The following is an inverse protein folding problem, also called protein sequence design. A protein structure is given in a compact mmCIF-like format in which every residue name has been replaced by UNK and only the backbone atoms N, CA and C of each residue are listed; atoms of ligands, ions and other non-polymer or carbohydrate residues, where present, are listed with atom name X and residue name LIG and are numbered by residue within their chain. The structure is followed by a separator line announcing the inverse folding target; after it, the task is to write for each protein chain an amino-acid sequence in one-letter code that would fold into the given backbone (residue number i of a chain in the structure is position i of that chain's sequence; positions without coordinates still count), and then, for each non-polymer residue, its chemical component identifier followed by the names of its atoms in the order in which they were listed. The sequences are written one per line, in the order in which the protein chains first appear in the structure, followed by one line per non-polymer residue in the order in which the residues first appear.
data_IF_385909634878
#
_entry.id   IF_385909634878
#
_cell.length_a   1.000
_cell.length_b   1.000
_cell.length_c   1.000
_cell.angle_alpha   90.00
_cell.angle_beta   90.00
_cell.angle_gamma   90.00
#
_symmetry.space_group_name_H-M   'P 1'
#
loop_
_entity.id
_entity.type
_entity.pdbx_description
1 polymer ?
#
# COMPACT_ATOMS: atom_id res chain seq x y z
N UNK A 1 20.98 -14.38 8.07
CA UNK A 1 21.21 -13.24 7.25
C UNK A 1 21.74 -13.64 5.55
N UNK A 2 22.07 -14.52 5.07
CA UNK A 2 22.29 -14.34 3.77
C UNK A 2 21.26 -14.44 3.29
N UNK A 3 20.03 -15.35 3.42
CA UNK A 3 19.11 -15.38 3.01
C UNK A 3 18.06 -14.52 2.83
N UNK A 4 18.11 -12.89 3.98
CA UNK A 4 17.65 -12.19 3.67
C UNK A 4 18.02 -11.11 2.74
N UNK A 5 19.56 -10.84 2.47
CA UNK A 5 20.01 -10.26 2.00
C UNK A 5 19.42 -9.30 0.49
N UNK A 6 19.25 -10.23 -0.28
CA UNK A 6 18.19 -9.76 -1.24
C UNK A 6 17.01 -8.77 -1.14
N UNK A 7 16.05 -9.39 0.08
CA UNK A 7 14.77 -8.32 0.61
C UNK A 7 15.58 -7.26 1.19
N UNK A 8 16.86 -6.80 1.89
CA UNK A 8 17.54 -5.99 2.94
C UNK A 8 18.03 -4.96 1.71
N UNK A 9 18.34 -5.37 0.47
CA UNK A 9 18.48 -4.74 -0.12
C UNK A 9 17.71 -4.02 -0.96
N UNK A 10 16.38 -4.98 -1.76
CA UNK A 10 15.54 -4.41 -1.66
C UNK A 10 14.82 -2.55 -1.00
N UNK A 11 14.81 -3.15 0.34
CA UNK A 11 14.37 -2.17 1.25
C UNK A 11 14.97 -1.04 1.47
N UNK A 12 16.19 -1.22 1.18
CA UNK A 12 17.31 -0.07 1.41
C UNK A 12 17.08 0.66 0.09
N UNK A 13 17.56 0.54 -0.97
CA UNK A 13 17.23 0.85 -2.13
C UNK A 13 15.75 1.74 -2.12
N UNK A 14 14.55 1.14 -2.05
CA UNK A 14 13.17 1.45 -2.38
C UNK A 14 12.90 2.55 -1.15
N UNK A 15 13.41 2.63 0.01
CA UNK A 15 13.11 3.58 1.18
C UNK A 15 14.06 4.50 1.40
N UNK A 16 15.24 4.20 1.34
CA UNK A 16 16.33 5.36 1.63
C UNK A 16 17.48 5.95 0.29
N UNK A 17 17.67 4.97 -0.38
CA UNK A 17 18.40 5.47 -1.75
C UNK A 17 17.66 6.51 -2.89
N UNK A 18 16.67 5.86 -3.00
CA UNK A 18 15.64 6.26 -4.54
C UNK A 18 14.99 7.63 -3.83
N UNK A 19 15.49 8.67 -4.82
CA UNK A 19 15.33 9.96 -4.67
C UNK A 19 14.21 10.18 -5.79
N UNK A 20 12.63 9.96 -5.44
CA UNK A 20 11.77 10.87 -6.47
C UNK A 20 11.51 11.97 -6.74
N UNK A 21 11.38 12.79 -7.96
CA UNK A 21 11.96 13.84 -8.40
C UNK A 21 10.48 14.70 -8.12
N UNK A 22 10.72 16.04 -7.62
CA UNK A 22 9.81 16.71 -8.08
C UNK A 22 8.63 17.00 -8.70
N UNK A 23 7.29 17.30 -8.60
CA UNK A 23 6.16 17.30 -9.49
C UNK A 23 5.22 18.17 -9.01
N UNK A 24 4.50 18.87 -10.16
CA UNK A 24 3.48 19.74 -9.72
C UNK A 24 2.08 19.25 -9.17
N UNK A 25 1.49 19.86 -8.05
CA UNK A 25 0.49 19.56 -7.19
C UNK A 25 -0.85 20.20 -8.61
N UNK A 26 -1.85 20.75 -7.71
CA UNK A 26 -3.24 21.16 -8.20
C UNK A 26 -3.40 22.66 -7.99
N UNK A 27 -2.11 23.29 -7.53
CA UNK A 27 -2.20 24.27 -7.09
C UNK A 27 -0.60 24.83 -8.00
N UNK A 28 -0.61 24.38 -8.47
CA UNK A 28 0.60 24.68 -9.43
C UNK A 28 2.29 24.71 -8.34
N UNK A 29 2.23 24.00 -7.15
CA UNK A 29 3.43 24.00 -6.42
C UNK A 29 4.26 22.74 -6.78
N UNK A 30 5.36 23.34 -6.68
CA UNK A 30 6.71 21.64 -6.82
C UNK A 30 6.08 21.02 -5.16
N UNK A 31 5.89 19.85 -5.69
CA UNK A 31 5.94 19.36 -4.61
C UNK A 31 6.75 17.74 -4.85
N UNK A 32 8.20 17.75 -3.92
CA UNK A 32 8.68 15.92 -4.19
C UNK A 32 7.50 14.73 -3.75
N UNK A 33 7.82 14.33 -4.89
CA UNK A 33 7.18 13.03 -5.33
C UNK A 33 7.75 11.82 -4.08
N UNK A 34 6.61 11.68 -3.49
CA UNK A 34 6.52 9.88 -2.76
C UNK A 34 5.55 8.92 -2.62
N UNK A 35 5.45 7.56 -2.32
CA UNK A 35 4.80 7.18 -2.23
C UNK A 35 3.08 7.58 -1.82
N UNK A 36 3.67 8.17 -0.68
CA UNK A 36 2.09 9.42 0.00
C UNK A 36 1.68 10.28 -1.03
N UNK A 37 2.27 10.73 -1.67
CA UNK A 37 1.84 12.00 -2.55
C UNK A 37 1.71 11.44 -3.95
N UNK A 38 2.37 10.62 -3.90
CA UNK A 38 1.69 9.72 -5.73
C UNK A 38 0.20 9.28 -5.62
N UNK A 39 -0.26 8.91 -4.50
CA UNK A 39 -1.62 8.40 -4.23
C UNK A 39 -2.43 9.68 -4.39
N UNK A 40 -2.30 10.58 -3.24
CA UNK A 40 -3.15 11.57 -3.35
C UNK A 40 -3.27 12.75 -4.40
N UNK A 41 -1.62 12.48 -5.33
CA UNK A 41 -1.97 13.32 -7.09
C UNK A 41 -2.62 11.77 -7.68
N UNK A 42 -2.78 11.07 -7.50
CA UNK A 42 -3.92 10.23 -8.81
C UNK A 42 -5.36 10.18 -8.31
N UNK A 43 -5.37 10.54 -6.87
CA UNK A 43 -6.91 11.59 -6.52
C UNK A 43 -7.27 12.51 -8.00
N UNK A 44 -6.47 13.55 -8.03
CA UNK A 44 -6.42 14.61 -8.52
C UNK A 44 -7.77 14.09 -9.21
N UNK A 45 -8.43 15.64 -9.94
CA UNK A 45 -9.35 16.04 -10.90
C UNK A 45 -8.95 15.77 -12.19
N UNK A 46 -7.45 16.53 -11.71
CA UNK A 46 -6.62 17.40 -13.38
C UNK A 46 -5.88 15.85 -13.76
N UNK A 47 -6.11 15.25 -14.63
CA UNK A 47 -5.42 14.07 -15.80
C UNK A 47 -3.80 14.47 -15.62
N UNK A 48 -3.86 15.40 -16.19
CA UNK A 48 -1.93 16.33 -16.30
C UNK A 48 -1.14 15.60 -15.47
N UNK A 49 -1.78 16.44 -13.87
CA UNK A 49 -1.32 16.00 -12.77
C UNK A 49 -1.08 14.64 -12.80
N UNK A 50 -2.13 13.65 -12.69
CA UNK A 50 -1.97 12.31 -12.53
C UNK A 50 -0.88 11.69 -13.33
N UNK A 51 -1.02 11.88 -14.72
CA UNK A 51 -0.27 11.18 -15.76
C UNK A 51 0.92 12.28 -15.41
N UNK A 52 1.61 13.11 -15.63
CA UNK A 52 3.30 13.57 -14.73
C UNK A 52 3.40 12.66 -13.13
N UNK A 53 2.11 12.62 -12.30
CA UNK A 53 3.13 11.64 -11.20
C UNK A 53 3.06 10.39 -11.58
N UNK A 54 2.49 9.80 -12.17
CA UNK A 54 2.43 8.84 -12.86
C UNK A 54 3.86 7.87 -14.01
N UNK A 55 4.48 9.37 -14.64
CA UNK A 55 5.46 9.11 -15.47
C UNK A 55 6.74 9.54 -14.47
N UNK A 56 6.43 10.45 -14.03
CA UNK A 56 7.81 10.82 -12.31
C UNK A 56 7.95 9.63 -12.05
N UNK A 57 6.96 8.67 -11.18
CA UNK A 57 7.55 7.34 -10.33
C UNK A 57 7.90 6.36 -11.32
N UNK A 58 7.38 6.36 -12.24
CA UNK A 58 7.54 5.06 -13.19
C UNK A 58 9.13 5.37 -13.78
N UNK A 59 9.65 6.21 -13.97
CA UNK A 59 10.27 6.49 -15.26
C UNK A 59 11.92 6.82 -14.12
N UNK A 60 11.29 6.59 -12.50
CA UNK A 60 12.48 6.90 -11.07
C UNK A 60 12.23 4.97 -11.50
N UNK A 61 11.75 4.16 -10.98
CA UNK A 61 11.74 3.14 -11.06
C UNK A 61 12.61 2.36 -12.08
N UNK A 62 12.42 2.54 -13.62
CA UNK A 62 12.90 2.38 -14.99
C UNK A 62 14.38 2.34 -14.49
N UNK A 63 15.08 3.25 -13.71
CA UNK A 63 16.43 3.47 -14.18
C UNK A 63 16.92 2.28 -12.71
N UNK A 64 16.50 1.62 -11.98
CA UNK A 64 16.58 0.85 -11.29
C UNK A 64 16.29 -0.42 -11.39
N UNK A 65 16.04 -0.87 -13.20
CA UNK A 65 15.16 -2.04 -12.89
C UNK A 65 15.69 -3.05 -13.17
N UNK A 66 17.05 -3.10 -13.16
CA UNK A 66 18.18 -4.39 -13.48
C UNK A 66 18.44 -4.44 -12.18
N UNK A 67 18.52 -3.54 -11.05
CA UNK A 67 18.84 -3.86 -9.56
C UNK A 67 17.81 -4.90 -8.94
N UNK A 68 16.26 -3.73 -8.95
CA UNK A 68 15.10 -4.61 -8.84
C UNK A 68 14.76 -5.95 -9.13
N UNK A 69 14.98 -6.42 -10.83
CA UNK A 69 15.30 -7.55 -11.08
C UNK A 69 16.23 -8.76 -10.70
N UNK A 70 17.61 -8.03 -10.19
CA UNK A 70 18.70 -8.95 -9.50
C UNK A 70 18.03 -9.55 -8.14
N UNK A 71 17.47 -8.66 -7.35
CA UNK A 71 16.78 -8.78 -6.08
C UNK A 71 16.05 -9.90 -5.90
N UNK A 72 14.83 -9.84 -7.04
CA UNK A 72 13.82 -10.84 -6.97
C UNK A 72 14.71 -11.84 -7.40
N UNK A 73 14.86 -11.98 -8.35
CA UNK A 73 16.11 -13.53 -8.95
C UNK A 73 16.38 -13.84 -8.06
N UNK A 74 17.40 -13.22 -6.75
CA UNK A 74 17.51 -13.83 -5.90
C UNK A 74 16.93 -14.12 -4.28
N UNK A 75 15.89 -13.67 -4.29
CA UNK A 75 15.13 -14.08 -3.45
C UNK A 75 14.42 -15.53 -4.25
N UNK A 76 13.54 -15.47 -5.57
CA UNK A 76 13.28 -16.85 -6.12
C UNK A 76 14.17 -18.07 -5.65
N UNK A 77 15.93 -17.54 -6.20
CA UNK A 77 16.49 -18.86 -5.74
C UNK A 77 16.95 -19.17 -4.44
N UNK A 78 16.68 -18.10 -3.37
CA UNK A 78 16.62 -18.40 -2.21
C UNK A 78 15.62 -19.26 -1.69
N UNK A 79 14.03 -18.92 -1.99
CA UNK A 79 12.91 -19.59 -1.77
C UNK A 79 13.16 -20.83 -2.37
N UNK A 80 13.63 -21.53 -3.83
CA UNK A 80 13.62 -22.41 -4.15
C UNK A 80 14.82 -23.11 -3.77
N UNK A 81 15.82 -23.03 -3.14
CA UNK A 81 17.13 -23.50 -2.03
C UNK A 81 16.37 -23.72 -0.95
N UNK A 82 15.67 -23.10 -0.56
CA UNK A 82 14.67 -23.31 1.19
C UNK A 82 13.91 -24.93 1.07
N UNK A 83 12.86 -24.68 0.08
CA UNK A 83 12.43 -25.85 -0.72
C UNK A 83 13.30 -27.15 -0.83
N UNK A 84 14.18 -26.97 -1.60
CA UNK A 84 14.72 -28.23 -1.71
C UNK A 84 15.53 -28.95 -0.44
N UNK A 85 16.11 -28.12 0.08
CA UNK A 85 17.36 -28.38 1.41
C UNK A 85 15.93 -29.20 2.60
N UNK A 86 14.63 -28.50 2.38
CA UNK A 86 13.38 -28.91 3.09
C UNK A 86 12.96 -30.46 2.62
N UNK A 87 13.14 -30.71 1.49
CA UNK A 87 12.58 -31.67 1.08
C UNK A 87 10.82 -31.53 0.39
N UNK A 88 10.78 -30.33 0.12
CA UNK A 88 9.41 -29.73 -0.63
C UNK A 88 9.68 -30.17 -1.82
N UNK A 89 8.51 -30.04 -2.30
CA UNK A 89 8.07 -30.27 -3.88
C UNK A 89 8.69 -29.12 -4.76
N UNK A 90 8.08 -27.65 -3.80
CA UNK A 90 8.40 -26.33 -4.26
C UNK A 90 8.27 -24.92 -3.49
N UNK A 91 8.69 -24.28 -3.93
CA UNK A 91 8.92 -23.04 -3.08
C UNK A 91 7.47 -22.89 -2.53
N UNK A 92 6.22 -23.04 -3.89
CA UNK A 92 5.28 -22.94 -3.16
C UNK A 92 4.29 -23.61 -2.29
N UNK A 93 4.52 -25.40 -2.35
CA UNK A 93 4.26 -26.07 -1.47
C UNK A 93 5.14 -25.79 -0.29
N UNK A 94 6.03 -25.58 0.12
CA UNK A 94 7.13 -24.84 1.19
C UNK A 94 6.61 -23.64 2.13
N UNK A 95 5.93 -22.75 1.03
CA UNK A 95 4.91 -21.31 1.84
C UNK A 95 3.97 -21.82 2.08
N UNK A 96 3.15 -22.50 1.47
CA UNK A 96 1.74 -23.02 1.85
C UNK A 96 1.73 -23.94 3.00
N UNK A 97 2.61 -24.68 3.07
CA UNK A 97 2.81 -25.70 3.67
C UNK A 97 2.69 -24.93 5.40
N UNK A 98 3.61 -23.90 5.82
CA UNK A 98 3.41 -23.77 6.82
C UNK A 98 2.67 -22.91 7.61
N UNK A 99 1.43 -22.90 6.55
CA UNK A 99 0.15 -22.60 7.64
C UNK A 99 -0.79 -23.48 6.96
N UNK A 100 -0.31 -24.82 6.55
CA UNK A 100 -1.01 -26.52 6.32
C UNK A 100 -2.59 -26.01 5.56
N UNK A 101 -2.02 -24.96 4.20
CA UNK A 101 -2.97 -24.71 3.10
C UNK A 101 -2.44 -25.71 1.74
N UNK A 102 -3.77 -26.36 1.22
CA UNK A 102 -3.45 -27.24 0.43
C UNK A 102 -3.24 -26.34 -0.89
N UNK A 103 -1.90 -26.86 -2.02
CA UNK A 103 -2.10 -26.08 -3.10
C UNK A 103 -3.30 -25.51 -4.13
N UNK A 104 -3.81 -26.73 -4.03
CA UNK A 104 -5.19 -26.67 -4.57
C UNK A 104 -6.29 -24.78 -3.74
N UNK A 105 -6.15 -24.75 -2.62
CA UNK A 105 -6.56 -23.46 -1.88
C UNK A 105 -5.70 -21.94 -3.07
N UNK A 106 -5.13 -22.04 -3.56
CA UNK A 106 -3.58 -21.48 -3.81
C UNK A 106 -4.34 -21.26 -5.43
N UNK A 107 -4.65 -22.39 -6.36
CA UNK A 107 -4.94 -22.58 -7.84
C UNK A 107 -6.76 -22.17 -8.04
N UNK A 108 -7.33 -22.52 -7.02
CA UNK A 108 -8.64 -22.12 -6.92
C UNK A 108 -9.16 -20.60 -6.85
N UNK A 109 -7.89 -19.98 -5.66
CA UNK A 109 -8.11 -18.65 -6.14
C UNK A 109 -7.60 -18.05 -7.10
N UNK A 110 -6.31 -18.59 -7.90
CA UNK A 110 -6.34 -17.84 -9.13
C UNK A 110 -7.47 -17.88 -9.89
N UNK A 111 -8.14 -19.49 -10.22
CA UNK A 111 -9.37 -19.50 -10.93
C UNK A 111 -9.96 -18.71 -10.63
N UNK A 112 -10.87 -18.37 -9.57
CA UNK A 112 -11.65 -17.91 -9.07
C UNK A 112 -12.08 -16.14 -9.68
N UNK A 113 -10.12 -15.47 -9.28
CA UNK A 113 -9.88 -14.32 -9.78
C UNK A 113 -10.30 -14.09 -11.49
N UNK A 114 -9.82 -15.12 -11.86
CA UNK A 114 -9.75 -14.96 -13.52
C UNK A 114 -11.28 -15.37 -14.43
N UNK A 115 -11.75 -16.02 -13.39
CA UNK A 115 -13.47 -16.44 -13.78
C UNK A 115 -14.21 -14.93 -13.15
N UNK A 116 -13.58 -13.47 -12.48
CA UNK A 116 -14.52 -12.71 -12.33
C UNK A 116 -13.95 -11.58 -12.93
N UNK A 117 -12.52 -11.71 -13.38
CA UNK A 117 -11.89 -10.26 -14.12
C UNK A 117 -12.78 -9.47 -15.38
N UNK A 118 -14.36 -10.50 -16.01
CA UNK A 118 -14.81 -9.85 -16.69
C UNK A 118 -15.87 -8.86 -15.89
N UNK A 119 -16.21 -8.76 -14.77
CA UNK A 119 -17.04 -7.67 -13.87
C UNK A 119 -15.85 -6.77 -13.76
N UNK A 120 -14.67 -6.71 -13.04
CA UNK A 120 -13.17 -5.98 -12.84
C UNK A 120 -13.47 -4.93 -14.12
N UNK A 121 -13.23 -5.57 -15.79
CA UNK A 121 -13.39 -4.88 -16.72
C UNK A 121 -15.18 -4.26 -17.24
N UNK A 122 -15.63 -4.17 -16.83
CA UNK A 122 -17.37 -3.48 -16.76
C UNK A 122 -16.87 -2.88 -15.81
N UNK A 123 -16.66 -2.83 -14.82
CA UNK A 123 -16.32 -1.68 -13.45
C UNK A 123 -15.80 -0.26 -14.81
N UNK A 124 -14.06 -1.20 -15.24
CA UNK A 124 -13.37 0.01 -15.60
C UNK A 124 -13.99 0.77 -16.95
N UNK A 125 -15.07 0.27 -17.33
CA UNK A 125 -16.02 0.55 -18.75
C UNK A 125 -16.58 1.67 -18.08
N UNK A 126 -17.00 1.37 -17.49
CA UNK A 126 -18.48 2.26 -16.42
C UNK A 126 -17.70 3.35 -15.80
N UNK A 127 -16.90 3.16 -15.49
CA UNK A 127 -15.64 4.40 -14.92
C UNK A 127 -15.33 5.44 -15.68
N UNK A 128 -14.77 4.74 -17.07
CA UNK A 128 -14.30 5.40 -18.41
C UNK A 128 -15.30 6.63 -18.85
N UNK A 129 -17.04 5.55 -18.75
CA UNK A 129 -18.07 6.61 -19.40
C UNK A 129 -18.40 7.75 -18.29
N UNK A 130 -18.06 7.59 -16.80
CA UNK A 130 -18.81 8.68 -16.11
C UNK A 130 -17.40 9.61 -15.86
N UNK A 131 -16.36 8.96 -16.41
CA UNK A 131 -15.20 10.01 -16.24
C UNK A 131 -15.18 11.28 -17.43
N UNK A 132 -15.32 10.39 -18.43
CA UNK A 132 -15.56 11.00 -19.97
C UNK A 132 -14.27 10.51 -20.88
N UNK A 133 -13.72 9.54 -19.93
CA UNK A 133 -12.55 9.43 -20.64
C UNK A 133 -12.15 8.13 -21.47
N UNK A 134 -12.65 8.17 -22.81
CA UNK A 134 -12.25 7.25 -23.74
C UNK A 134 -11.28 6.29 -23.40
N UNK A 135 -10.16 6.42 -23.52
CA UNK A 135 -8.48 5.95 -23.52
C UNK A 135 -8.08 6.07 -21.52
N UNK A 136 -9.05 5.19 -21.00
CA UNK A 136 -8.42 4.98 -19.25
C UNK A 136 -7.29 4.62 -19.00
N UNK A 137 -6.44 5.12 -18.65
CA UNK A 137 -4.86 4.64 -17.94
C UNK A 137 -5.13 4.34 -16.76
N UNK A 138 -3.87 3.54 -16.60
CA UNK A 138 -3.58 3.34 -15.11
C UNK A 138 -3.64 4.54 -13.95
N UNK A 139 -3.15 5.40 -14.22
CA UNK A 139 -3.16 7.17 -13.85
C UNK A 139 -4.86 7.07 -13.58
N UNK A 140 -5.89 7.20 -14.30
CA UNK A 140 -7.37 7.56 -14.07
C UNK A 140 -7.78 6.52 -13.13
N UNK A 141 -7.50 5.26 -13.02
CA UNK A 141 -8.25 4.44 -11.98
C UNK A 141 -8.41 4.94 -10.58
N UNK A 142 -7.73 5.45 -9.69
CA UNK A 142 -8.19 5.90 -8.61
C UNK A 142 -8.73 7.42 -8.91
N UNK A 143 -9.24 8.13 -9.50
CA UNK A 143 -9.54 9.19 -10.00
C UNK A 143 -11.28 9.00 -9.16
N UNK A 144 -11.50 10.23 -8.49
CA UNK A 144 -13.18 9.88 -7.19
C UNK A 144 -13.56 9.91 -8.42
N UNK A 145 -15.08 9.56 -8.68
CA UNK A 145 -16.44 8.96 -9.45
C UNK A 145 -17.21 10.46 -8.92
N UNK A 146 -17.07 10.86 -7.57
CA UNK A 146 -17.77 11.85 -6.81
C UNK A 146 -17.38 13.17 -6.57
N UNK A 147 -18.15 13.98 -6.78
CA UNK A 147 -17.83 15.70 -6.91
C UNK A 147 -17.39 16.37 -5.46
N UNK A 148 -17.74 15.22 -4.08
CA UNK A 148 -17.51 15.56 -3.13
C UNK A 148 -15.90 15.09 -2.48
N UNK A 149 -15.75 16.06 -2.05
CA UNK A 149 -13.86 15.81 -1.53
C UNK A 149 -14.07 15.51 0.05
N UNK A 150 -13.23 14.92 0.83
CA UNK A 150 -12.90 14.37 1.95
C UNK A 150 -11.44 14.48 2.14
N UNK A 151 -11.16 15.55 2.99
CA UNK A 151 -10.31 15.75 3.63
C UNK A 151 -10.08 16.10 5.02
N UNK A 152 -9.10 15.19 5.87
CA UNK A 152 -9.38 15.17 7.17
C UNK A 152 -8.39 15.28 7.92
N UNK A 153 -7.43 16.04 8.71
CA UNK A 153 -6.54 16.60 9.14
C UNK A 153 -6.35 14.79 10.30
N UNK A 154 -4.90 14.57 10.66
CA UNK A 154 -5.07 13.75 11.67
C UNK A 154 -5.91 13.79 12.70
N UNK A 155 -6.06 15.03 13.02
CA UNK A 155 -6.86 15.08 14.91
C UNK A 155 -8.60 15.18 14.63
N UNK A 156 -8.59 15.06 13.34
CA UNK A 156 -9.88 15.39 13.02
C UNK A 156 -10.44 13.87 12.58
N UNK A 157 -9.27 12.87 11.73
CA UNK A 157 -9.66 11.59 11.83
C UNK A 157 -9.58 10.96 13.22
N UNK A 158 -8.76 11.02 13.96
CA UNK A 158 -8.67 10.41 14.93
C UNK A 158 -10.10 10.13 15.99
N UNK A 159 -11.13 11.44 15.92
CA UNK A 159 -12.54 11.56 16.70
C UNK A 159 -13.01 11.29 15.64
N UNK A 160 -13.12 11.00 14.60
CA UNK A 160 -14.03 9.88 13.26
C UNK A 160 -13.69 8.31 13.97
N UNK A 161 -12.42 8.01 13.48
CA UNK A 161 -12.52 6.35 14.55
C UNK A 161 -12.75 6.22 16.01
N UNK A 162 -12.97 7.15 16.83
CA UNK A 162 -13.53 7.21 17.73
C UNK A 162 -14.58 6.48 17.79
N UNK A 163 -15.75 7.48 17.13
CA UNK A 163 -17.31 7.64 16.48
C UNK A 163 -17.24 6.03 16.00
N UNK A 164 -16.37 6.15 14.82
CA UNK A 164 -17.27 4.69 13.99
C UNK A 164 -16.63 3.74 14.85
N UNK A 165 -15.57 3.61 15.51
CA UNK A 165 -15.13 2.13 16.62
C UNK A 165 -16.37 2.03 17.81
N UNK A 166 -16.44 2.75 17.97
CA UNK A 166 -17.47 3.05 19.67
C UNK A 166 -18.80 1.85 19.42
N UNK A 167 -18.95 1.28 18.34
CA UNK A 167 -20.09 0.27 18.20
C UNK A 167 -19.40 -1.18 18.48
N UNK A 168 -18.19 -0.81 18.88
CA UNK A 168 -17.48 -2.55 19.09
C UNK A 168 -17.52 -2.57 20.43
N UNK A 169 -17.92 -1.53 21.45
CA UNK A 169 -17.90 -1.43 22.72
C UNK A 169 -17.20 -0.54 23.41
N UNK A 170 -17.11 -0.59 24.90
CA UNK A 170 -16.57 0.38 25.70
C UNK A 170 -14.96 -0.19 25.86
N UNK A 171 -15.06 -1.56 26.11
CA UNK A 171 -13.55 -1.85 26.51
C UNK A 171 -12.68 -1.87 25.29
N UNK A 172 -13.36 -2.25 23.95
CA UNK A 172 -12.11 -1.48 22.82
C UNK A 172 -11.65 -0.56 22.42
N UNK A 173 -12.70 0.45 22.87
CA UNK A 173 -12.87 2.25 22.35
C UNK A 173 -12.00 2.36 23.37
N UNK A 174 -12.30 2.01 24.76
CA UNK A 174 -10.58 2.57 25.91
C UNK A 174 -9.27 2.20 25.60
N UNK A 175 -9.23 1.00 24.60
CA UNK A 175 -7.64 0.50 24.59
C UNK A 175 -7.37 1.52 23.00
N UNK A 176 -8.51 1.52 22.03
CA UNK A 176 -8.14 2.65 21.04
C UNK A 176 -7.42 3.90 21.65
N UNK A 177 -8.45 4.57 22.08
CA UNK A 177 -8.25 6.01 23.01
C UNK A 177 -6.65 5.55 23.34
N UNK A 178 -6.14 4.67 24.33
CA UNK A 178 -5.09 4.75 24.55
C UNK A 178 -4.06 4.73 23.73
N UNK A 179 -4.13 4.29 22.08
CA UNK A 179 -3.02 3.92 21.49
C UNK A 179 -3.03 5.17 20.92
N UNK A 180 -4.13 6.28 20.65
CA UNK A 180 -4.59 7.62 20.05
C UNK A 180 -3.54 8.42 21.16
N UNK A 181 -3.42 8.33 22.58
CA UNK A 181 -2.86 9.35 23.35
C UNK A 181 -1.67 9.07 23.94
N UNK A 182 -1.23 7.70 23.58
CA UNK A 182 0.09 7.61 24.24
C UNK A 182 1.12 6.89 23.16
N UNK A 183 1.21 7.66 21.75
CA UNK A 183 2.17 7.87 21.05
C UNK A 183 1.95 6.24 20.33
N UNK A 184 1.50 5.35 19.97
CA UNK A 184 1.64 3.99 19.68
C UNK A 184 1.34 4.14 18.05
N UNK A 185 1.39 5.60 17.62
CA UNK A 185 1.32 5.93 16.14
C UNK A 185 2.16 6.77 15.88
N UNK A 186 3.01 6.13 14.71
CA UNK A 186 3.96 6.96 13.52
C UNK A 186 3.58 7.51 12.81
N UNK A 187 3.13 8.76 12.54
CA UNK A 187 2.26 9.22 11.61
C UNK A 187 2.27 9.50 10.36
N UNK A 188 3.33 10.48 10.41
CA UNK A 188 3.46 11.21 9.17
C UNK A 188 4.42 10.20 8.72
N UNK A 189 4.82 11.14 7.36
CA UNK A 189 5.81 10.33 6.29
C UNK A 189 7.16 11.37 6.12
N UNK A 190 8.61 10.00 6.36
CA UNK A 190 9.68 10.93 6.57
C UNK A 190 10.23 10.43 5.41
N UNK A 191 11.78 10.79 5.65
CA UNK A 191 12.67 9.95 4.70
C UNK A 191 13.05 8.76 5.14
N UNK A 192 13.42 7.75 4.96
CA UNK A 192 13.71 6.64 4.86
C UNK A 192 13.22 5.75 5.89
N UNK A 193 11.53 6.00 5.96
CA UNK A 193 10.54 5.86 6.88
C UNK A 193 9.86 4.69 5.51
N UNK A 194 9.36 3.49 5.99
CA UNK A 194 8.85 2.58 4.57
C UNK A 194 6.85 3.06 4.75
N UNK A 195 7.19 3.12 3.16
CA UNK A 195 5.69 3.33 2.49
C UNK A 195 4.43 2.52 3.24
N UNK A 196 3.59 2.48 3.20
CA UNK A 196 2.14 1.84 3.16
C UNK A 196 1.89 2.02 4.68
N UNK A 197 0.95 1.51 5.57
CA UNK A 197 0.79 1.03 6.78
C UNK A 197 0.86 -0.12 7.39
N UNK A 198 0.86 -0.26 8.66
CA UNK A 198 0.87 -1.84 9.22
C UNK A 198 0.83 -1.40 10.56
N UNK A 199 0.30 -2.28 11.68
CA UNK A 199 0.21 -2.35 12.60
C UNK A 199 1.05 -3.69 13.01
N UNK A 200 1.70 -3.63 14.66
CA UNK A 200 2.51 -5.27 14.97
C UNK A 200 2.87 -4.89 16.55
N UNK A 201 3.35 -6.20 16.93
CA UNK A 201 3.78 -5.61 18.60
C UNK A 201 4.21 -7.15 19.01
N UNK A 202 4.12 -7.18 20.55
CA UNK A 202 4.69 -8.26 20.63
C UNK A 202 3.06 -8.45 22.17
N UNK A 203 2.95 -9.69 22.28
CA UNK A 203 2.58 -9.88 23.73
C UNK A 203 2.72 -9.05 25.13
N UNK A 204 3.95 -8.23 25.21
CA UNK A 204 4.07 -7.70 26.29
C UNK A 204 4.32 -6.28 25.91
N UNK A 205 4.50 -5.95 24.62
CA UNK A 205 4.35 -4.29 24.59
C UNK A 205 3.21 -4.02 23.83
N UNK A 206 3.19 -2.87 23.56
CA UNK A 206 2.05 -1.92 23.22
C UNK A 206 2.12 -2.73 21.16
N UNK A 207 1.02 -2.43 20.97
CA UNK A 207 0.82 -2.74 19.57
C UNK A 207 1.44 -1.33 18.96
N UNK A 208 2.01 -1.21 18.22
CA UNK A 208 2.76 0.26 17.28
C UNK A 208 1.96 -0.16 16.01
N UNK A 209 1.76 1.55 15.93
CA UNK A 209 1.77 1.71 14.15
C UNK A 209 1.92 2.09 13.89
N UNK A 210 2.43 1.82 11.96
CA UNK A 210 3.37 2.82 11.28
C UNK A 210 2.03 3.06 10.12
N UNK A 211 2.32 4.68 9.74
CA UNK A 211 1.18 5.38 9.04
C UNK A 211 2.38 5.92 7.84
N UNK A 212 1.86 6.61 7.09
CA UNK A 212 2.21 7.77 5.98
C UNK A 212 0.92 8.60 5.43
N UNK A 213 0.52 9.63 6.52
CA UNK A 213 -0.42 10.40 6.94
C UNK A 213 -0.70 11.49 5.54
N UNK A 214 -1.37 11.39 4.77
CA UNK A 214 -1.82 12.33 3.62
C UNK A 214 -2.94 13.58 3.95
N UNK A 215 -3.72 13.36 4.60
CA UNK A 215 -5.09 14.36 4.58
C UNK A 215 -6.09 14.09 3.76
N UNK A 216 -6.49 12.40 3.20
CA UNK A 216 -7.49 12.25 2.68
C UNK A 216 -8.19 11.07 3.80
N UNK A 217 -9.83 10.69 2.62
CA UNK A 217 -10.59 9.31 3.34
C UNK A 217 -9.52 8.04 3.49
N UNK A 218 -9.08 7.94 2.23
CA UNK A 218 -8.06 6.69 1.93
C UNK A 218 -7.08 6.44 3.47
N UNK A 219 -6.58 7.23 4.10
CA UNK A 219 -5.98 7.29 4.89
C UNK A 219 -6.63 7.29 6.66
N UNK A 220 -8.09 7.56 6.74
CA UNK A 220 -9.17 7.21 7.31
C UNK A 220 -9.50 5.76 7.43
N UNK A 221 -9.64 5.93 6.49
CA UNK A 221 -9.83 3.77 6.40
C UNK A 221 -8.54 3.29 7.03
N UNK A 222 -7.81 3.32 6.52
CA UNK A 222 -6.31 2.69 6.86
C UNK A 222 -6.29 3.12 8.46
N UNK A 223 -6.07 3.86 8.75
CA UNK A 223 -5.83 3.87 10.25
C UNK A 223 -7.00 3.83 11.02
N UNK A 224 -8.46 3.28 11.01
CA UNK A 224 -9.44 2.34 11.12
C UNK A 224 -9.05 1.31 11.08
N UNK A 225 -8.62 0.51 10.19
CA UNK A 225 -7.97 -0.57 9.73
C UNK A 225 -7.29 -1.15 10.53
N UNK A 226 -5.65 -0.46 10.72
CA UNK A 226 -4.66 -0.69 11.50
C UNK A 226 -4.68 -0.98 12.94
N UNK A 227 -5.88 -0.26 13.69
CA UNK A 227 -6.48 -0.01 15.24
C UNK A 227 -7.47 -1.70 15.26
N UNK A 228 -7.53 -2.24 14.02
CA UNK A 228 -8.52 -3.35 14.32
C UNK A 228 -7.37 -4.49 14.21
#
# INVERSE_FOLDING_TARGET
EIFGSASETFAILDNADIVFPFVKDEDGNEVQLSHGVYMRLMESKNREIRRGAYQALYATYEQFQHTYAKTLQTNVKVQNYRAKVRNYKSARHAALAANFVPESVYDNLVAAVRKHLPLLHRYLELRSKILGISDLKMYDVYTPLSSVEYSFTYQEALKKAEDALAVLGEDYLSRVKRAFSERWIDVYENQGKRSGAYSGGSYDTNAFMLLNWQDNLDNLFTLVHETG
#
